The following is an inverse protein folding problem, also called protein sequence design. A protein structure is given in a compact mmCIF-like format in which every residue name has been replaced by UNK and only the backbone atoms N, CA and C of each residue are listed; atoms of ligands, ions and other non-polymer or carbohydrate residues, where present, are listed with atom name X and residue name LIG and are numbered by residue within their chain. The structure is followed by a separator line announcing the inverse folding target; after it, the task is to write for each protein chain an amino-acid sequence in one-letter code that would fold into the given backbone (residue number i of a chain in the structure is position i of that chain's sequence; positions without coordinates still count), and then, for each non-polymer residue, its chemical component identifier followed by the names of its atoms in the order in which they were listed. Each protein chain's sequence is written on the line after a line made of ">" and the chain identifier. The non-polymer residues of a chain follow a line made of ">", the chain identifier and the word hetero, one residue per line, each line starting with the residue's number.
data_IF_725018295451
#
_entry.id   IF_725018295451
#
_cell.length_a   1.000
_cell.length_b   1.000
_cell.length_c   1.000
_cell.angle_alpha   90.00
_cell.angle_beta   90.00
_cell.angle_gamma   90.00
#
_symmetry.space_group_name_H-M   'P 1'
#
loop_
_entity.id
_entity.type
_entity.pdbx_description
1 polymer ?
#
# COMPACT_ATOMS: atom_id res chain seq x y z
N UNK A 1 -7.57 -19.10 -20.77
CA UNK A 1 -7.11 -17.74 -21.85
C UNK A 1 -6.79 -18.70 -23.36
N UNK A 2 -6.25 -19.94 -22.85
CA UNK A 2 -5.49 -20.67 -23.93
C UNK A 2 -6.52 -21.54 -25.19
N UNK A 3 -8.12 -21.23 -24.41
CA UNK A 3 -8.80 -21.33 -25.18
C UNK A 3 -9.51 -20.54 -26.23
N UNK A 4 -8.98 -19.34 -26.25
CA UNK A 4 -9.13 -18.20 -27.43
C UNK A 4 -8.16 -17.96 -28.01
N UNK A 5 -8.76 -17.16 -28.92
CA UNK A 5 -7.72 -17.20 -30.46
C UNK A 5 -6.15 -16.52 -29.32
N UNK A 6 -4.72 -16.52 -29.86
CA UNK A 6 -3.93 -15.88 -29.06
C UNK A 6 -3.67 -14.50 -29.62
N UNK A 7 -3.31 -13.84 -28.52
CA UNK A 7 -3.11 -11.99 -28.16
C UNK A 7 -2.48 -11.95 -29.17
N UNK A 8 -2.93 -10.70 -29.78
CA UNK A 8 -2.58 -9.70 -30.81
C UNK A 8 -1.09 -9.10 -30.01
N UNK A 9 -0.29 -8.29 -30.74
CA UNK A 9 0.99 -7.70 -30.31
C UNK A 9 0.67 -6.52 -29.05
N UNK A 10 -0.75 -5.83 -29.91
CA UNK A 10 -1.12 -4.75 -28.38
C UNK A 10 -1.89 -5.28 -27.52
N UNK A 11 -2.61 -6.27 -27.62
CA UNK A 11 -3.83 -6.83 -26.44
C UNK A 11 -2.52 -7.20 -25.46
N UNK A 12 -1.59 -7.71 -25.73
CA UNK A 12 -0.50 -8.54 -24.78
C UNK A 12 0.79 -6.91 -24.28
N UNK A 13 0.76 -5.65 -25.07
CA UNK A 13 0.89 -4.39 -24.61
C UNK A 13 -0.19 -3.92 -23.60
N UNK A 14 -1.34 -4.05 -23.72
CA UNK A 14 -1.84 -3.29 -22.92
C UNK A 14 -2.38 -4.34 -21.57
N UNK A 15 -2.55 -5.33 -21.98
CA UNK A 15 -2.56 -6.29 -20.64
C UNK A 15 -1.07 -6.15 -20.13
N UNK A 16 -0.12 -6.12 -20.37
CA UNK A 16 1.42 -5.74 -19.88
C UNK A 16 1.04 -4.52 -19.14
N UNK A 17 1.28 -3.31 -19.74
CA UNK A 17 1.04 -2.40 -18.57
C UNK A 17 0.11 -2.04 -17.68
N UNK A 18 -1.25 -2.42 -17.79
CA UNK A 18 -2.13 -2.46 -17.09
C UNK A 18 -2.02 -2.75 -15.59
N UNK A 19 -0.96 -4.46 -15.77
CA UNK A 19 -0.67 -5.27 -14.28
C UNK A 19 0.68 -4.45 -14.21
N UNK A 20 1.62 -3.92 -14.99
CA UNK A 20 2.40 -2.82 -14.50
C UNK A 20 2.11 -1.60 -13.48
N UNK A 21 0.99 -0.82 -14.31
CA UNK A 21 0.87 0.37 -13.26
C UNK A 21 0.34 -0.23 -12.30
N UNK A 22 -0.70 -1.30 -12.27
CA UNK A 22 -1.44 -1.82 -11.00
C UNK A 22 -0.51 -2.35 -9.87
N UNK A 23 0.94 -2.70 -10.45
CA UNK A 23 2.23 -3.16 -9.27
C UNK A 23 2.51 -1.62 -8.95
N UNK A 24 2.78 -0.36 -9.49
CA UNK A 24 3.31 0.53 -9.46
C UNK A 24 2.14 1.79 -8.51
N UNK A 25 1.28 1.75 -8.69
CA UNK A 25 0.00 2.73 -8.10
C UNK A 25 -0.74 2.27 -7.39
N UNK A 26 -1.33 0.89 -6.72
CA UNK A 26 -2.13 0.06 -5.90
C UNK A 26 -1.56 -0.95 -4.71
N UNK A 27 -0.20 -1.58 -5.49
CA UNK A 27 -0.04 -2.66 -4.72
C UNK A 27 1.13 -2.21 -4.36
N UNK A 28 2.05 -0.82 -4.12
CA UNK A 28 3.67 -0.73 -3.79
C UNK A 28 3.25 0.05 -2.57
N UNK A 29 3.16 -0.43 -1.15
CA UNK A 29 3.23 -0.01 -0.27
C UNK A 29 2.65 -1.04 1.11
N UNK A 30 2.74 -0.50 2.31
CA UNK A 30 2.42 -0.66 3.46
C UNK A 30 1.43 -0.12 4.08
N UNK A 31 0.59 -0.46 4.97
CA UNK A 31 -0.41 0.74 5.27
C UNK A 31 -0.54 0.32 6.98
N UNK A 32 0.04 1.25 7.91
CA UNK A 32 -0.08 1.05 9.49
C UNK A 32 -1.66 1.33 9.78
N UNK A 33 -2.34 2.05 9.12
CA UNK A 33 -3.65 3.04 9.40
C UNK A 33 -5.07 1.88 8.54
N UNK A 34 -4.79 1.22 7.62
CA UNK A 34 -5.55 0.49 6.68
C UNK A 34 -4.94 -1.08 6.52
N UNK A 35 -4.91 -1.98 7.56
CA UNK A 35 -4.43 -3.62 7.52
C UNK A 35 -4.76 -4.08 6.50
N UNK A 36 -3.92 -4.48 5.34
CA UNK A 36 -4.06 -5.64 4.33
C UNK A 36 -4.88 -4.90 3.06
N UNK A 37 -4.43 -3.40 2.78
CA UNK A 37 -4.12 -2.31 2.11
C UNK A 37 -2.84 -2.20 1.26
N UNK A 38 -2.81 -3.00 0.26
CA UNK A 38 -0.95 -2.57 -0.44
C UNK A 38 -1.12 -1.06 -0.74
N UNK A 39 -1.20 -0.26 -0.07
CA UNK A 39 -0.93 1.08 0.07
C UNK A 39 0.04 1.89 0.79
N UNK A 40 0.52 3.28 0.65
CA UNK A 40 1.19 3.93 2.13
C UNK A 40 0.08 4.49 2.37
N UNK A 41 -0.01 5.25 3.89
CA UNK A 41 -0.65 6.35 4.01
C UNK A 41 -0.47 7.48 3.91
N UNK A 42 -1.11 7.96 3.03
CA UNK A 42 -1.60 9.46 2.93
C UNK A 42 -2.30 10.38 3.50
N UNK A 43 -2.12 11.40 3.65
CA UNK A 43 -2.65 12.96 4.33
C UNK A 43 -4.07 12.74 4.70
N UNK A 44 -4.91 11.89 3.70
CA UNK A 44 -6.43 11.82 4.00
C UNK A 44 -6.85 10.78 4.87
N UNK A 45 -6.22 10.09 4.96
CA UNK A 45 -6.37 8.76 5.94
C UNK A 45 -5.46 9.10 7.45
N UNK A 46 -4.38 9.96 7.43
CA UNK A 46 -4.14 10.88 8.46
C UNK A 46 -5.26 12.17 9.20
N UNK A 47 -5.73 12.79 8.13
CA UNK A 47 -6.93 13.46 8.34
C UNK A 47 -7.98 12.58 9.14
N UNK A 48 -8.54 11.84 8.25
CA UNK A 48 -9.54 10.80 9.17
C UNK A 48 -9.15 10.32 10.47
N UNK A 49 -8.04 9.77 10.43
CA UNK A 49 -7.74 8.89 12.05
C UNK A 49 -7.59 10.82 13.28
N UNK A 50 -7.29 11.67 12.58
CA UNK A 50 -6.96 12.99 13.05
C UNK A 50 -8.21 13.54 13.99
N UNK A 51 -9.36 13.69 12.68
CA UNK A 51 -10.67 13.74 13.71
C UNK A 51 -11.39 12.65 14.72
N UNK A 52 -11.25 11.48 14.23
CA UNK A 52 -11.53 10.75 15.09
C UNK A 52 -11.13 10.95 16.37
N UNK A 53 -9.91 10.85 16.29
CA UNK A 53 -9.58 11.46 18.00
C UNK A 53 -9.87 12.54 18.49
N UNK A 54 -9.91 13.79 17.67
CA UNK A 54 -10.41 14.35 17.92
C UNK A 54 -12.54 15.08 18.35
N UNK A 55 -12.83 13.83 18.13
CA UNK A 55 -14.40 13.48 17.37
C UNK A 55 -14.97 13.89 19.49
N UNK A 56 -16.34 14.07 19.74
CA UNK A 56 -16.59 14.08 21.26
C UNK A 56 -16.46 12.75 21.97
N UNK A 57 -16.35 11.41 21.63
CA UNK A 57 -15.87 10.05 21.56
C UNK A 57 -14.76 10.21 22.49
N UNK A 58 -13.87 10.72 21.81
CA UNK A 58 -11.97 10.79 22.22
C UNK A 58 -11.54 11.56 23.29
N UNK A 59 -12.42 13.21 22.95
CA UNK A 59 -12.15 14.10 23.19
C UNK A 59 -10.86 15.21 23.23
N UNK A 60 -9.81 14.13 22.25
CA UNK A 60 -8.29 14.68 22.60
C UNK A 60 -8.43 16.36 21.81
N UNK A 61 -7.40 16.93 22.46
CA UNK A 61 -7.07 17.77 21.96
C UNK A 61 -5.88 17.82 20.50
N UNK A 62 -6.01 19.07 20.10
CA UNK A 62 -5.01 18.88 18.58
C UNK A 62 -3.25 18.15 18.89
N UNK A 63 -2.74 18.88 19.63
CA UNK A 63 -1.86 18.15 20.36
C UNK A 63 -1.71 16.61 21.16
N UNK A 64 -2.64 16.58 21.65
CA UNK A 64 -2.81 15.11 22.16
C UNK A 64 -2.79 13.57 20.70
N UNK A 65 -3.69 15.02 20.07
CA UNK A 65 -4.30 13.81 18.93
C UNK A 65 -2.85 13.55 17.76
N UNK A 66 -2.27 14.79 17.23
CA UNK A 66 -0.77 14.71 16.78
C UNK A 66 -0.16 13.68 17.62
N UNK A 67 0.16 13.41 19.01
CA UNK A 67 1.19 12.97 19.53
C UNK A 67 1.17 11.98 19.26
N UNK A 68 -0.38 10.92 19.57
CA UNK A 68 -1.02 9.97 19.42
C UNK A 68 -0.46 9.06 18.24
N UNK A 69 -1.00 9.95 17.09
CA UNK A 69 -1.01 9.31 15.66
C UNK A 69 0.88 9.15 15.77
N UNK A 70 1.89 9.99 15.71
CA UNK A 70 3.04 10.52 15.71
C UNK A 70 3.62 9.16 16.03
N UNK A 71 3.56 8.77 17.85
CA UNK A 71 3.93 7.22 18.46
C UNK A 71 3.16 6.33 17.10
N UNK A 72 2.12 6.33 16.52
CA UNK A 72 1.48 5.03 16.17
C UNK A 72 1.93 5.37 14.74
N UNK A 73 1.84 5.92 13.89
CA UNK A 73 1.93 6.01 12.35
C UNK A 73 3.62 5.77 12.04
N UNK A 74 4.67 6.86 12.74
CA UNK A 74 5.65 6.42 12.29
C UNK A 74 7.05 5.85 12.76
N UNK A 75 6.26 4.65 14.16
CA UNK A 75 7.01 3.69 14.65
C UNK A 75 6.79 2.70 14.42
N UNK A 76 8.01 1.07 14.42
CA UNK A 76 7.07 0.06 14.02
C UNK A 76 6.26 -0.53 15.27
N UNK A 77 4.72 -1.34 14.39
CA UNK A 77 4.15 -1.40 15.23
C UNK A 77 4.01 -3.00 14.58
N UNK A 78 2.72 -3.74 15.44
CA UNK A 78 2.03 -4.91 15.05
C UNK A 78 1.41 -4.29 13.91
N UNK A 79 0.73 -3.63 13.53
CA UNK A 79 -0.19 -3.04 12.41
C UNK A 79 0.82 -3.39 11.16
N UNK A 80 1.51 -3.07 11.16
CA UNK A 80 2.86 -3.08 10.46
C UNK A 80 3.46 -4.59 9.81
N UNK A 81 3.74 -5.56 10.85
CA UNK A 81 3.46 -6.59 10.64
C UNK A 81 2.43 -7.55 9.80
N UNK A 82 1.26 -7.60 10.43
CA UNK A 82 0.10 -7.58 9.72
C UNK A 82 -0.25 -7.08 8.42
N UNK A 83 0.24 -6.24 7.94
CA UNK A 83 0.00 -5.21 6.66
C UNK A 83 1.41 -6.31 5.77
N UNK A 84 2.46 -6.78 6.17
CA UNK A 84 3.67 -7.35 5.45
C UNK A 84 2.80 -8.54 5.40
N UNK A 85 2.04 -9.22 6.66
CA UNK A 85 1.62 -10.46 5.78
C UNK A 85 0.57 -10.97 5.03
N UNK A 86 -0.40 -10.10 4.73
CA UNK A 86 -1.38 -9.49 4.11
C UNK A 86 -0.56 -9.56 3.03
N UNK A 87 0.43 -8.40 2.44
CA UNK A 87 1.17 -7.79 1.23
C UNK A 87 1.58 -10.00 0.70
N UNK A 88 2.42 -10.33 1.58
CA UNK A 88 2.78 -11.70 1.26
C UNK A 88 1.68 -12.37 0.87
N UNK A 89 1.10 -12.90 1.50
CA UNK A 89 -0.21 -13.73 0.69
C UNK A 89 -0.93 -13.31 -0.25
N UNK A 90 -0.97 -11.97 -0.66
CA UNK A 90 -1.25 -11.31 -1.97
C UNK A 90 -0.50 -11.62 -3.05
N UNK A 91 0.66 -11.29 -2.85
CA UNK A 91 1.96 -11.81 -3.86
C UNK A 91 2.09 -13.16 -3.65
N UNK A 92 2.21 -13.77 -3.43
CA UNK A 92 1.98 -15.37 -3.76
C UNK A 92 0.76 -15.61 -4.62
N UNK A 93 -0.21 -15.01 -4.32
CA UNK A 93 -1.95 -15.29 -5.09
C UNK A 93 -1.35 -15.07 -6.38
N UNK A 94 -0.99 -13.56 -6.54
CA UNK A 94 -0.94 -12.86 -7.94
C UNK A 94 -0.03 -13.66 -8.74
N UNK A 95 1.11 -14.43 -8.18
CA UNK A 95 2.69 -14.35 -8.61
C UNK A 95 1.40 -16.13 -9.37
N UNK A 96 0.59 -16.56 -8.67
CA UNK A 96 0.19 -17.97 -8.84
C UNK A 96 -0.49 -17.80 -10.02
N UNK A 97 -1.56 -16.92 -9.84
CA UNK A 97 -2.30 -16.18 -10.88
C UNK A 97 -1.89 -15.90 -12.20
N UNK A 98 -0.36 -15.29 -12.21
CA UNK A 98 0.18 -15.05 -13.23
C UNK A 98 0.94 -15.96 -14.11
N UNK A 99 1.37 -16.77 -13.47
CA UNK A 99 2.68 -18.09 -13.90
C UNK A 99 2.04 -18.47 -14.80
N UNK A 100 0.51 -18.80 -15.08
CA UNK A 100 -0.24 -19.43 -16.63
C UNK A 100 -0.14 -18.69 -17.57
N UNK A 101 -0.11 -17.69 -17.54
CA UNK A 101 0.04 -16.45 -18.47
C UNK A 101 0.88 -16.00 -19.20
N UNK A 102 1.44 -16.93 -20.79
CA UNK A 102 2.96 -16.72 -21.11
C UNK A 102 2.99 -15.90 -22.09
N UNK A 103 2.37 -14.75 -22.13
CA UNK A 103 3.06 -13.46 -22.83
C UNK A 103 2.95 -12.51 -21.58
N UNK A 104 3.07 -12.57 -20.43
CA UNK A 104 3.29 -11.54 -19.27
C UNK A 104 4.87 -11.42 -19.53
N UNK A 105 5.58 -10.00 -19.36
CA UNK A 105 6.58 -9.56 -18.85
C UNK A 105 7.44 -10.39 -17.69
N UNK A 106 8.13 -10.86 -17.78
CA UNK A 106 8.81 -11.09 -16.15
C UNK A 106 8.70 -10.15 -14.83
N UNK A 107 8.64 -9.46 -15.07
CA UNK A 107 8.30 -7.78 -13.90
C UNK A 107 6.76 -8.09 -13.92
N UNK A 108 5.77 -8.71 -14.30
CA UNK A 108 4.67 -9.00 -14.32
C UNK A 108 4.04 -9.97 -13.55
N UNK A 109 5.06 -11.48 -14.68
CA UNK A 109 4.43 -12.71 -13.50
C UNK A 109 5.30 -12.84 -12.53
N UNK A 110 6.37 -11.91 -12.01
CA UNK A 110 6.79 -12.45 -10.98
C UNK A 110 6.30 -10.80 -9.99
N UNK A 111 5.65 -10.87 -10.06
CA UNK A 111 5.29 -9.20 -9.28
C UNK A 111 6.13 -8.84 -8.59
N UNK A 112 7.45 -8.01 -9.34
CA UNK A 112 8.83 -7.93 -8.81
C UNK A 112 8.61 -6.39 -8.30
N UNK A 113 7.38 -5.79 -8.70
CA UNK A 113 7.11 -4.29 -8.22
C UNK A 113 6.73 -4.00 -6.94
N UNK A 114 6.00 -4.75 -6.44
CA UNK A 114 5.07 -5.33 -5.69
C UNK A 114 5.75 -5.76 -4.87
N UNK A 115 6.69 -6.62 -4.68
CA UNK A 115 7.69 -7.57 -4.32
C UNK A 115 8.72 -6.85 -3.48
N UNK A 116 9.19 -5.26 -4.21
CA UNK A 116 9.84 -4.77 -3.77
C UNK A 116 9.35 -3.70 -2.79
N UNK A 117 8.49 -3.04 -2.50
CA UNK A 117 7.87 -2.35 -1.69
C UNK A 117 7.38 -3.34 -0.68
N UNK A 118 7.66 -4.32 -0.15
CA UNK A 118 7.43 -5.30 1.24
C UNK A 118 8.32 -5.22 2.37
N UNK A 119 8.45 -3.78 2.70
CA UNK A 119 9.72 -3.15 3.44
C UNK A 119 8.57 -2.01 4.42
N UNK A 120 9.24 -2.31 5.96
CA UNK A 120 8.36 -1.59 6.77
C UNK A 120 9.27 -0.47 7.37
N UNK A 121 10.15 -0.28 7.32
CA UNK A 121 11.43 0.55 7.56
C UNK A 121 10.97 2.02 6.28
N UNK A 122 10.96 1.35 5.24
CA UNK A 122 10.27 2.38 4.06
C UNK A 122 8.69 2.84 4.44
N UNK A 123 8.05 1.63 4.84
CA UNK A 123 7.15 2.23 5.16
C UNK A 123 7.05 3.48 6.26
N UNK A 124 7.60 2.93 7.05
CA UNK A 124 8.14 4.18 8.55
C UNK A 124 8.80 5.25 7.64
N UNK A 125 9.49 5.31 6.88
CA UNK A 125 10.17 6.91 6.41
C UNK A 125 9.18 7.42 5.87
N UNK A 126 8.21 6.93 4.69
CA UNK A 126 6.78 7.09 4.21
C UNK A 126 6.21 8.12 5.11
N UNK A 127 5.66 7.13 6.04
CA UNK A 127 4.80 7.70 7.38
C UNK A 127 5.09 8.94 7.89
N UNK A 128 6.43 9.14 8.40
CA UNK A 128 7.20 10.39 9.45
C UNK A 128 7.20 11.45 8.32
N UNK A 129 7.45 10.97 7.17
CA UNK A 129 7.28 12.21 6.15
C UNK A 129 5.80 13.21 5.89
N UNK A 130 4.94 12.10 5.76
CA UNK A 130 3.73 12.71 5.52
C UNK A 130 2.76 12.97 6.73
N UNK A 131 3.18 12.56 7.59
CA UNK A 131 2.86 12.68 8.64
C UNK A 131 3.03 14.22 9.45
N UNK A 132 4.64 14.66 8.98
CA UNK A 132 5.56 15.80 9.46
C UNK A 132 4.80 17.09 8.52
N UNK A 133 4.23 16.76 7.05
CA UNK A 133 3.51 17.28 6.63
C UNK A 133 2.53 17.47 6.75
N UNK A 134 1.01 16.18 7.24
CA UNK A 134 0.07 16.81 7.57
C UNK A 134 0.19 17.59 9.13
N UNK A 135 0.64 17.21 9.97
CA UNK A 135 0.88 18.17 11.47
C UNK A 135 1.00 19.62 11.02
N UNK A 136 1.49 19.89 10.01
CA UNK A 136 2.04 21.50 9.57
C UNK A 136 0.42 22.31 8.96
N UNK A 137 0.26 21.00 8.45
CA UNK A 137 -1.44 21.58 7.76
C UNK A 137 -2.71 21.75 8.51
N UNK A 138 -2.57 21.06 9.77
CA UNK A 138 -3.35 21.24 10.78
C UNK A 138 -3.05 21.42 12.32
N UNK A 139 -1.78 22.29 12.26
CA UNK A 139 -1.54 23.17 13.12
C UNK A 139 -1.91 24.28 13.15
#
# INVERSE_FOLDING_TARGET
>A
YKDFSPPTAYEKFVANMAIYMMQRNVLSGLSCILPGQCVVDESLSMLLCYKILRSPIFGMSSDEALNSMQQSFCQENEAFHVSLKYHQRLLSDLRRFFNDIDYLWPVNREMRLMDSAANIDRAIQANIKSFKQFAKSVA
#
